data_IF_975272228806
#
_entry.id   IF_975272228806
#
_cell.length_a   1.000
_cell.length_b   1.000
_cell.length_c   1.000
_cell.angle_alpha   90.00
_cell.angle_beta   90.00
_cell.angle_gamma   90.00
#
_symmetry.space_group_name_H-M   'P 1'
#
loop_
_entity.id
_entity.type
_entity.pdbx_description
1 polymer ?
#
# COMPACT_ATOMS: atom_id res chain seq x y z
N UNK A 1 19.35 43.84 53.93
CA UNK A 1 17.70 44.75 53.94
C UNK A 1 17.86 43.70 52.30
N UNK A 2 16.46 42.85 52.32
CA UNK A 2 16.12 42.59 51.29
C UNK A 2 15.07 43.37 50.55
N UNK A 3 15.37 43.32 49.40
CA UNK A 3 13.80 43.80 48.17
C UNK A 3 14.25 42.39 47.16
N UNK A 4 12.94 41.93 47.08
CA UNK A 4 12.33 40.88 46.42
C UNK A 4 11.70 41.14 44.93
N UNK A 5 11.83 40.53 43.69
CA UNK A 5 10.25 40.68 42.71
C UNK A 5 10.17 41.97 41.65
N UNK A 6 10.57 41.10 40.69
CA UNK A 6 9.35 40.68 39.95
C UNK A 6 9.48 40.08 38.47
N UNK A 7 9.33 38.80 38.63
CA UNK A 7 8.99 37.77 37.71
C UNK A 7 8.24 37.68 36.49
N UNK A 8 8.10 37.04 35.29
CA UNK A 8 6.57 36.62 34.74
C UNK A 8 6.60 37.51 33.23
N UNK A 9 6.23 37.34 31.77
CA UNK A 9 6.20 35.81 31.61
C UNK A 9 6.00 36.06 29.85
N UNK A 10 6.18 35.25 28.81
CA UNK A 10 6.03 35.32 27.57
C UNK A 10 6.70 34.26 26.37
N UNK A 11 6.81 33.46 26.81
CA UNK A 11 5.49 32.59 26.37
C UNK A 11 5.11 31.94 25.07
N UNK A 12 5.44 31.28 24.30
CA UNK A 12 5.18 30.47 23.46
C UNK A 12 4.86 30.83 21.89
N UNK A 13 6.07 30.35 20.92
CA UNK A 13 5.46 29.71 19.83
C UNK A 13 6.47 28.10 19.41
N UNK A 14 5.40 27.09 19.89
CA UNK A 14 5.66 25.85 19.61
C UNK A 14 5.56 25.77 18.27
N UNK A 15 6.77 25.46 17.23
CA UNK A 15 6.70 24.51 16.19
C UNK A 15 8.09 23.98 16.36
N UNK A 16 8.23 22.58 17.00
CA UNK A 16 8.99 21.78 16.76
C UNK A 16 9.81 21.54 15.31
N UNK A 17 10.33 22.09 14.81
CA UNK A 17 11.48 22.06 13.23
C UNK A 17 11.59 20.13 13.30
N UNK A 18 9.82 19.46 13.16
CA UNK A 18 10.44 17.88 13.32
C UNK A 18 11.14 17.59 12.13
N UNK A 19 12.54 16.88 12.60
CA UNK A 19 13.48 16.61 11.45
C UNK A 19 12.94 15.97 10.39
N UNK A 20 13.16 16.91 9.37
CA UNK A 20 12.77 16.50 8.30
C UNK A 20 13.30 14.76 7.86
N UNK A 21 12.27 14.35 8.15
CA UNK A 21 12.47 12.29 7.80
C UNK A 21 12.97 12.53 6.44
N UNK A 22 13.99 11.80 6.58
CA UNK A 22 15.13 11.81 5.51
C UNK A 22 14.82 10.23 4.85
N UNK A 23 14.36 9.24 5.93
CA UNK A 23 14.39 8.06 5.09
C UNK A 23 12.86 7.62 5.65
N UNK A 24 12.71 6.31 4.76
CA UNK A 24 11.52 5.70 5.28
C UNK A 24 12.13 3.81 5.51
N UNK A 25 11.47 3.73 6.53
CA UNK A 25 11.57 2.20 6.76
C UNK A 25 10.57 1.41 6.92
N UNK A 26 10.33 1.08 5.90
CA UNK A 26 8.87 -0.15 5.97
C UNK A 26 9.19 -1.06 6.84
N UNK A 27 7.83 -0.93 8.26
CA UNK A 27 7.71 -1.47 9.05
C UNK A 27 6.46 -1.51 9.52
N UNK A 28 5.25 -2.14 9.08
CA UNK A 28 4.13 -2.39 9.60
C UNK A 28 3.46 -2.44 11.13
N UNK A 29 3.26 -1.03 11.38
CA UNK A 29 3.08 -0.90 12.92
C UNK A 29 1.18 -1.48 13.13
N UNK A 30 0.96 -2.60 13.57
CA UNK A 30 -0.72 -3.26 13.54
C UNK A 30 -0.16 -3.42 14.82
N UNK A 31 -1.82 -3.16 15.42
CA UNK A 31 -2.43 -3.77 16.33
C UNK A 31 -3.48 -4.90 15.83
N UNK A 32 -2.97 -6.05 17.22
CA UNK A 32 -4.34 -7.07 17.24
C UNK A 32 -5.91 -6.62 17.31
N UNK A 33 -6.45 -6.87 16.13
CA UNK A 33 -8.05 -6.47 16.32
C UNK A 33 -7.88 -5.21 15.41
N UNK A 34 -6.94 -4.66 14.51
CA UNK A 34 -6.91 -3.58 13.72
C UNK A 34 -7.48 -4.32 12.48
N UNK A 35 -8.13 -3.51 11.72
CA UNK A 35 -9.20 -3.49 10.39
C UNK A 35 -8.59 -2.50 9.87
N UNK A 36 -8.47 -2.80 8.42
CA UNK A 36 -8.39 -1.59 6.93
C UNK A 36 -9.46 -2.07 6.31
N UNK A 37 -10.37 -1.69 5.24
CA UNK A 37 -10.87 -1.62 4.52
C UNK A 37 -10.33 -0.92 3.30
N UNK A 38 -10.15 -1.37 2.15
CA UNK A 38 -9.86 -0.61 0.78
C UNK A 38 -10.44 -0.64 0.08
N UNK A 39 -11.30 0.34 -1.04
CA UNK A 39 -12.31 0.30 -1.93
C UNK A 39 -10.86 0.13 -3.33
N UNK A 40 -11.55 -0.59 -4.10
CA UNK A 40 -10.55 -0.80 -5.47
C UNK A 40 -11.08 -0.83 -6.83
N UNK A 41 -11.15 0.35 -6.98
CA UNK A 41 -11.46 1.01 -8.22
C UNK A 41 -11.08 0.97 -9.58
N UNK A 42 -11.39 0.00 -10.72
CA UNK A 42 -10.71 -0.06 -11.99
C UNK A 42 -11.71 0.34 -13.10
N UNK A 43 -11.25 1.59 -13.55
CA UNK A 43 -11.67 2.06 -14.74
C UNK A 43 -11.38 1.87 -16.47
N UNK A 44 -12.40 1.44 -16.75
CA UNK A 44 -11.74 1.09 -18.30
C UNK A 44 -11.79 1.99 -19.53
N UNK A 45 -11.18 2.01 -20.10
CA UNK A 45 -10.86 3.37 -21.16
C UNK A 45 -10.96 3.06 -22.51
N UNK A 46 -11.73 2.11 -23.07
CA UNK A 46 -11.73 1.63 -24.09
C UNK A 46 -12.72 1.84 -24.79
N UNK A 47 -12.93 1.84 -26.22
CA UNK A 47 -13.56 2.16 -27.60
C UNK A 47 -14.92 1.00 -27.27
N UNK A 48 -15.97 0.98 -26.81
CA UNK A 48 -17.17 0.31 -27.05
C UNK A 48 -17.53 0.02 -25.59
N UNK A 49 -16.70 -0.15 -24.55
CA UNK A 49 -17.11 -0.20 -22.98
C UNK A 49 -16.81 0.34 -21.70
N UNK A 50 -17.15 1.93 -21.33
CA UNK A 50 -16.91 2.39 -20.62
C UNK A 50 -17.51 1.43 -19.29
N UNK A 51 -16.23 1.09 -18.52
CA UNK A 51 -17.07 0.44 -17.60
C UNK A 51 -16.15 0.47 -16.12
N UNK A 52 -16.72 0.86 -14.62
CA UNK A 52 -16.10 1.02 -13.41
C UNK A 52 -15.95 -0.61 -12.90
N UNK A 53 -14.97 -1.47 -12.58
CA UNK A 53 -15.28 -2.20 -11.37
C UNK A 53 -14.96 -1.68 -10.20
N UNK A 54 -15.89 -1.84 -9.09
CA UNK A 54 -15.51 -1.85 -7.85
C UNK A 54 -15.57 -2.88 -7.00
N UNK A 55 -14.21 -2.87 -5.94
CA UNK A 55 -14.32 -4.29 -4.80
C UNK A 55 -13.81 -3.60 -3.46
N UNK A 56 -13.97 -4.07 -2.75
CA UNK A 56 -13.73 -3.62 -1.11
C UNK A 56 -12.61 -5.00 -0.82
N UNK A 57 -11.58 -4.73 -0.28
CA UNK A 57 -10.77 -5.65 0.48
C UNK A 57 -10.48 -5.15 1.80
N UNK A 58 -11.13 -6.51 2.60
CA UNK A 58 -10.68 -6.26 4.38
C UNK A 58 -9.91 -6.53 4.77
N UNK A 59 -8.61 -6.07 5.53
CA UNK A 59 -7.54 -7.22 6.13
C UNK A 59 -7.86 -6.73 7.33
N UNK A 60 -8.22 -7.58 8.17
CA UNK A 60 -8.03 -7.54 10.00
C UNK A 60 -7.33 -8.12 10.48
N UNK A 61 -6.33 -7.85 11.46
CA UNK A 61 -5.01 -8.51 12.58
C UNK A 61 -5.94 -9.30 13.10
N UNK A 62 -5.49 -10.72 12.88
CA UNK A 62 -6.46 -11.47 14.33
C UNK A 62 -5.18 -11.50 15.97
N UNK A 63 -3.85 -11.62 15.24
CA UNK A 63 -3.10 -11.76 16.39
C UNK A 63 -1.50 -11.51 15.90
N UNK A 64 -0.73 -11.16 16.76
CA UNK A 64 0.96 -10.47 16.57
C UNK A 64 1.29 -11.63 17.38
N UNK A 65 2.30 -12.45 16.94
CA UNK A 65 3.18 -13.28 17.25
C UNK A 65 4.11 -12.75 18.25
N UNK A 66 5.05 -13.36 19.12
CA UNK A 66 5.62 -12.89 20.02
C UNK A 66 7.33 -12.26 18.89
N UNK A 67 7.67 -13.00 17.95
CA UNK A 67 8.22 -12.52 16.71
C UNK A 67 7.82 -11.47 16.61
N UNK A 68 6.61 -10.74 16.31
CA UNK A 68 6.03 -10.14 15.37
C UNK A 68 5.70 -10.25 14.02
N UNK A 69 5.69 -11.40 13.80
CA UNK A 69 5.05 -12.10 12.72
C UNK A 69 3.26 -12.04 12.89
N UNK A 70 2.27 -11.78 12.02
CA UNK A 70 0.98 -10.91 12.12
C UNK A 70 0.29 -12.23 11.46
N UNK A 71 -1.03 -13.01 12.21
CA UNK A 71 -1.94 -13.53 11.26
C UNK A 71 -3.07 -12.55 11.23
N UNK A 72 -3.38 -12.88 9.78
CA UNK A 72 -4.22 -11.31 9.18
C UNK A 72 -5.13 -12.30 8.58
N UNK A 73 -6.91 -11.92 8.75
CA UNK A 73 -7.87 -12.37 7.77
C UNK A 73 -8.12 -11.27 6.90
N UNK A 74 -8.01 -11.95 5.45
CA UNK A 74 -8.15 -11.14 4.42
C UNK A 74 -9.59 -11.27 3.75
N UNK A 75 -10.74 -10.83 3.37
CA UNK A 75 -11.63 -10.64 2.52
C UNK A 75 -11.63 -9.96 1.14
N UNK A 76 -12.33 -10.01 0.07
CA UNK A 76 -12.59 -9.37 -0.75
C UNK A 76 -14.14 -9.44 -0.76
N UNK A 77 -15.15 -8.45 -1.33
CA UNK A 77 -15.96 -8.54 -1.69
C UNK A 77 -15.80 -9.05 -3.71
N UNK A 78 -17.17 -9.43 -3.54
CA UNK A 78 -17.14 -9.77 -5.27
C UNK A 78 -17.16 -8.80 -6.33
N UNK A 79 -16.26 -8.82 -7.14
CA UNK A 79 -16.14 -7.58 -7.94
C UNK A 79 -18.06 -7.00 -8.38
N UNK A 80 -17.84 -5.90 -8.29
CA UNK A 80 -18.98 -5.26 -8.74
C UNK A 80 -19.03 -4.44 -10.34
N UNK A 81 -19.66 -4.71 -11.43
CA UNK A 81 -19.69 -4.12 -12.57
C UNK A 81 -20.54 -3.18 -12.89
N UNK A 82 -21.17 -2.23 -12.64
CA UNK A 82 -22.40 -1.56 -13.55
C UNK A 82 -23.38 -1.71 -11.95
N UNK A 83 -23.15 -2.18 -10.86
CA UNK A 83 -24.12 -2.39 -10.16
C UNK A 83 -24.32 -3.90 -9.85
N UNK A 84 -24.24 -4.25 -10.74
CA UNK A 84 -23.80 -6.22 -10.48
C UNK A 84 -23.21 -6.49 -10.17
N UNK A 85 -23.34 -8.04 -9.12
CA UNK A 85 -21.86 -8.48 -8.14
C UNK A 85 -21.88 -9.79 -9.24
N UNK A 86 -20.17 -9.40 -9.18
CA UNK A 86 -19.80 -11.07 -10.50
C UNK A 86 -19.15 -12.03 -9.23
N UNK A 87 -20.01 -12.86 -9.11
CA UNK A 87 -19.32 -14.23 -8.36
C UNK A 87 -19.45 -14.02 -7.14
N UNK A 88 -18.54 -14.20 -6.08
CA UNK A 88 -18.50 -14.77 -4.73
C UNK A 88 -16.99 -13.56 -4.52
N UNK A 89 -17.33 -12.86 -3.37
CA UNK A 89 -16.19 -12.52 -2.46
C UNK A 89 -15.40 -13.83 -1.82
N UNK A 90 -13.84 -13.25 -1.48
CA UNK A 90 -12.85 -14.27 -1.08
C UNK A 90 -12.81 -14.36 0.30
N UNK A 91 -12.32 -15.44 1.19
CA UNK A 91 -12.44 -14.88 2.71
C UNK A 91 -10.94 -16.28 2.69
N UNK A 92 -9.65 -15.74 3.34
CA UNK A 92 -8.77 -16.12 3.60
C UNK A 92 -7.75 -15.95 4.64
N UNK A 93 -7.32 -16.65 5.75
CA UNK A 93 -6.19 -16.38 7.01
C UNK A 93 -5.24 -16.83 5.83
N UNK A 94 -4.28 -15.73 6.37
CA UNK A 94 -2.81 -15.35 5.94
C UNK A 94 -1.93 -15.15 7.35
N UNK A 95 -0.42 -15.97 6.75
CA UNK A 95 0.15 -15.30 8.06
C UNK A 95 1.16 -14.56 7.16
N UNK A 96 1.53 -13.47 7.70
CA UNK A 96 2.69 -12.62 7.24
C UNK A 96 3.96 -12.56 8.37
N UNK A 97 5.51 -11.95 8.09
CA UNK A 97 6.59 -11.70 8.82
C UNK A 97 5.64 -10.15 9.20
N UNK A 98 6.62 -9.50 9.80
CA UNK A 98 6.73 -8.38 10.90
C UNK A 98 6.95 -7.42 9.94
N UNK A 99 7.22 -7.54 8.36
CA UNK A 99 7.11 -6.56 7.27
C UNK A 99 6.07 -6.87 6.61
N UNK A 100 4.85 -7.35 7.06
CA UNK A 100 3.85 -7.39 6.01
C UNK A 100 3.95 -8.56 4.48
N UNK A 101 5.38 -9.28 4.54
CA UNK A 101 5.45 -10.24 3.82
C UNK A 101 4.98 -11.58 3.78
N UNK A 102 3.94 -11.87 3.55
CA UNK A 102 3.22 -13.43 3.36
C UNK A 102 3.92 -14.90 3.62
N UNK A 103 4.11 -15.69 4.13
CA UNK A 103 4.64 -16.75 4.50
C UNK A 103 3.91 -17.94 4.24
N UNK A 104 4.26 -18.78 3.64
CA UNK A 104 4.10 -20.38 3.05
C UNK A 104 3.10 -20.08 2.11
N UNK A 105 2.49 -20.67 1.42
CA UNK A 105 1.83 -21.27 -0.09
C UNK A 105 0.85 -20.23 -0.45
N UNK A 106 0.25 -19.39 0.74
CA UNK A 106 -0.81 -18.61 0.97
C UNK A 106 -0.49 -17.40 -0.11
N UNK A 107 0.70 -16.98 -0.75
CA UNK A 107 0.92 -15.85 -1.66
C UNK A 107 0.46 -16.25 -3.05
N UNK A 108 -0.68 -17.55 -2.98
CA UNK A 108 -1.01 -17.94 -4.62
C UNK A 108 -2.00 -17.41 -4.98
N UNK A 109 -3.32 -16.72 -4.27
CA UNK A 109 -4.52 -16.13 -4.39
C UNK A 109 -4.63 -14.52 -4.23
N UNK A 110 -3.80 -14.04 -3.29
CA UNK A 110 -3.89 -12.37 -3.67
C UNK A 110 -2.33 -12.38 -3.26
N UNK A 111 -1.77 -11.42 -4.58
CA UNK A 111 -0.65 -11.25 -4.55
C UNK A 111 -0.39 -9.92 -4.06
N UNK A 112 0.39 -10.03 -2.60
CA UNK A 112 0.56 -9.05 -2.27
C UNK A 112 2.32 -8.21 -2.30
N UNK A 113 2.66 -8.76 -3.70
CA UNK A 113 4.05 -8.46 -4.14
C UNK A 113 4.53 -7.36 -3.97
N UNK A 114 3.84 -6.45 -4.18
CA UNK A 114 3.91 -4.34 -3.81
C UNK A 114 5.28 -4.99 -2.36
N UNK A 115 4.28 -5.29 -1.34
CA UNK A 115 5.21 -5.35 -0.15
C UNK A 115 6.66 -6.31 -0.05
N UNK A 116 6.99 -7.53 -0.95
CA UNK A 116 7.92 -7.73 -1.24
C UNK A 116 9.04 -6.97 -1.69
N UNK A 117 8.57 -5.69 -2.39
CA UNK A 117 9.46 -4.91 -3.15
C UNK A 117 10.12 -4.00 -2.41
N UNK A 118 9.59 -3.63 -1.06
CA UNK A 118 10.47 -3.03 0.14
C UNK A 118 11.79 -3.53 1.03
N UNK A 119 12.79 -2.62 0.88
CA UNK A 119 14.04 -3.77 1.98
C UNK A 119 13.65 -3.58 3.47
N UNK A 120 13.82 -4.34 3.98
CA UNK A 120 14.17 -4.45 5.13
C UNK A 120 14.94 -3.55 5.80
N UNK A 121 15.32 -2.36 5.09
CA UNK A 121 15.89 -1.47 5.67
C UNK A 121 15.63 0.15 5.32
N UNK A 122 16.05 1.46 5.75
CA UNK A 122 15.78 2.70 5.76
C UNK A 122 16.60 3.01 4.27
N UNK A 123 15.23 3.71 3.65
CA UNK A 123 15.02 3.70 2.34
C UNK A 123 15.09 5.43 1.98
N UNK A 124 15.70 5.87 1.55
CA UNK A 124 16.50 7.49 1.07
C UNK A 124 15.25 8.29 0.09
N UNK A 125 15.44 9.58 0.54
CA UNK A 125 14.48 10.28 -1.13
C UNK A 125 15.45 10.23 -1.89
N UNK A 126 14.83 9.99 -2.78
CA UNK A 126 15.28 9.46 -4.18
C UNK A 126 15.88 8.11 -4.71
N UNK A 127 15.80 7.22 -3.40
CA UNK A 127 16.17 5.93 -3.83
C UNK A 127 15.28 5.34 -4.53
N UNK A 128 15.63 4.50 -5.51
CA UNK A 128 14.92 3.57 -6.52
C UNK A 128 15.20 2.36 -6.30
N UNK A 129 14.23 1.29 -5.93
CA UNK A 129 14.17 -0.05 -4.96
C UNK A 129 14.07 -0.74 -6.68
N UNK A 130 14.71 -1.59 -7.05
CA UNK A 130 14.05 -2.57 -8.10
C UNK A 130 13.42 -3.76 -7.63
N UNK A 131 12.48 -3.94 -8.18
CA UNK A 131 11.98 -5.68 -7.77
C UNK A 131 11.20 -6.61 -8.84
N UNK A 132 11.55 -7.75 -8.96
CA UNK A 132 11.02 -8.65 -9.37
C UNK A 132 10.24 -10.10 -8.47
N UNK A 133 9.04 -10.23 -8.95
CA UNK A 133 8.38 -11.32 -8.54
C UNK A 133 7.91 -12.04 -9.95
N UNK A 134 7.73 -13.76 -9.63
CA UNK A 134 7.78 -14.68 -9.86
C UNK A 134 6.63 -15.40 -9.65
N UNK A 135 4.90 -15.42 -10.01
CA UNK A 135 4.35 -16.58 -9.94
C UNK A 135 3.91 -17.53 -10.60
N UNK A 136 3.05 -18.30 -10.55
CA UNK A 136 2.65 -19.29 -11.49
C UNK A 136 2.04 -19.00 -12.87
N UNK A 137 1.13 -17.39 -12.20
CA UNK A 137 0.42 -16.95 -13.38
C UNK A 137 1.64 -15.87 -14.25
N UNK A 138 2.63 -15.82 -13.88
CA UNK A 138 3.28 -14.62 -14.39
C UNK A 138 4.77 -14.13 -13.66
N UNK A 139 5.47 -13.16 -14.86
CA UNK A 139 6.49 -12.17 -13.98
C UNK A 139 6.09 -10.78 -13.56
N UNK A 140 6.29 -10.15 -12.73
CA UNK A 140 6.47 -8.77 -12.57
C UNK A 140 7.66 -8.41 -12.00
N UNK A 141 8.06 -7.13 -12.88
CA UNK A 141 9.42 -6.23 -12.65
C UNK A 141 8.60 -4.65 -12.47
N UNK A 142 9.96 -4.48 -11.65
CA UNK A 142 9.49 -2.97 -11.82
C UNK A 142 10.47 -2.28 -10.79
N UNK A 143 10.52 -0.91 -10.35
CA UNK A 143 10.93 -0.23 -9.68
C UNK A 143 9.81 0.69 -8.23
N UNK A 144 10.42 0.75 -7.78
CA UNK A 144 9.77 2.16 -6.37
C UNK A 144 10.48 2.62 -5.79
N UNK A 145 9.98 4.04 -6.33
CA UNK A 145 11.15 5.61 -6.04
C UNK A 145 10.35 6.12 -4.67
N UNK A 146 11.03 6.55 -4.00
CA UNK A 146 10.66 7.25 -2.52
C UNK A 146 10.85 8.21 -2.70
N UNK A 147 9.88 9.21 -3.34
CA UNK A 147 9.44 10.86 -3.82
C UNK A 147 9.59 11.96 -2.84
N UNK A 148 8.58 11.94 -1.63
CA UNK A 148 8.91 12.79 -0.26
C UNK A 148 8.26 12.10 0.77
N UNK A 149 8.93 12.71 1.85
CA UNK A 149 8.16 12.08 3.28
C UNK A 149 7.86 13.76 3.75
N UNK A 150 6.39 13.76 3.54
CA UNK A 150 5.94 15.05 4.56
C UNK A 150 4.99 14.74 5.62
N UNK A 151 4.38 15.77 6.59
CA UNK A 151 3.39 15.27 7.62
C UNK A 151 2.93 14.02 7.66
N UNK A 152 3.98 13.02 7.95
CA UNK A 152 3.88 11.53 8.49
C UNK A 152 3.17 10.59 7.41
N UNK A 153 3.51 11.24 5.83
CA UNK A 153 3.08 10.76 5.09
C UNK A 153 4.40 10.17 3.83
N UNK A 154 4.67 9.05 3.69
CA UNK A 154 5.87 8.68 2.48
C UNK A 154 4.90 8.75 0.82
N UNK A 155 5.40 9.37 0.30
CA UNK A 155 5.00 8.84 -1.33
C UNK A 155 6.32 8.43 -2.13
N UNK A 156 5.99 6.90 -2.75
CA UNK A 156 6.24 5.85 -3.57
C UNK A 156 5.93 6.35 -5.17
N UNK A 157 6.63 6.62 -5.92
CA UNK A 157 6.39 6.34 -7.49
C UNK A 157 6.81 4.94 -7.92
N UNK A 158 5.77 4.25 -8.66
CA UNK A 158 5.87 2.99 -8.99
C UNK A 158 5.84 2.86 -10.54
N UNK A 159 6.57 1.95 -10.97
CA UNK A 159 6.58 1.75 -12.25
C UNK A 159 6.98 0.22 -12.75
N UNK A 160 6.48 -0.61 -13.53
CA UNK A 160 6.45 -1.53 -13.27
C UNK A 160 5.87 -2.52 -14.79
N UNK A 161 6.25 -3.61 -15.23
CA UNK A 161 6.06 -4.49 -16.41
C UNK A 161 5.52 -5.90 -15.61
N UNK A 162 4.15 -6.04 -15.69
CA UNK A 162 3.63 -7.49 -15.62
C UNK A 162 3.27 -7.84 -16.93
N UNK A 163 4.09 -9.19 -16.97
CA UNK A 163 4.61 -10.26 -17.69
C UNK A 163 3.15 -11.41 -17.53
N UNK A 164 2.17 -11.64 -18.36
CA UNK A 164 1.52 -12.85 -17.75
C UNK A 164 0.86 -13.73 -19.03
N UNK A 165 1.83 -14.73 -19.06
CA UNK A 165 1.57 -15.40 -20.35
C UNK A 165 1.71 -14.90 -21.72
N UNK A 166 1.15 -14.63 -23.13
CA UNK A 166 1.14 -13.94 -24.02
C UNK A 166 1.30 -12.26 -23.53
N UNK A 167 0.64 -11.91 -22.29
CA UNK A 167 0.39 -10.34 -22.42
C UNK A 167 1.86 -9.67 -21.63
N UNK A 168 2.11 -8.55 -22.35
CA UNK A 168 2.82 -7.65 -21.23
C UNK A 168 2.07 -6.16 -20.93
N UNK A 169 2.28 -5.73 -19.74
CA UNK A 169 1.21 -5.00 -19.53
C UNK A 169 2.45 -4.02 -18.81
N UNK A 170 1.80 -2.95 -19.00
CA UNK A 170 2.78 -1.64 -18.33
C UNK A 170 1.96 -0.89 -17.18
N UNK A 171 2.57 -1.09 -15.53
CA UNK A 171 1.80 -0.27 -14.95
C UNK A 171 2.58 0.92 -14.33
N UNK A 172 1.88 2.26 -14.67
CA UNK A 172 2.64 3.52 -13.64
C UNK A 172 1.97 3.86 -12.33
N UNK A 173 2.71 4.48 -11.50
CA UNK A 173 1.70 4.84 -10.59
C UNK A 173 2.42 5.59 -9.30
N UNK A 174 1.59 6.19 -8.33
CA UNK A 174 1.73 6.63 -7.01
C UNK A 174 1.10 5.71 -5.89
N UNK A 175 2.17 5.50 -4.77
CA UNK A 175 1.64 4.98 -4.09
C UNK A 175 1.64 6.02 -2.36
N UNK A 176 0.55 5.88 -1.86
CA UNK A 176 0.69 6.63 -0.73
C UNK A 176 0.40 6.23 0.78
N UNK A 177 1.55 6.31 1.78
CA UNK A 177 1.91 5.24 2.67
C UNK A 177 1.72 6.21 3.81
N UNK A 178 1.34 5.54 5.39
CA UNK A 178 2.00 6.74 6.37
C UNK A 178 3.14 6.25 6.83
N UNK A 179 4.04 7.29 7.79
CA UNK A 179 5.22 7.04 8.05
C UNK A 179 4.78 5.32 8.95
N UNK A 180 4.23 5.13 9.08
CA UNK A 180 3.93 3.51 10.09
C UNK A 180 3.70 2.41 9.09
N UNK A 181 3.70 2.75 7.49
CA UNK A 181 3.67 1.80 7.06
C UNK A 181 2.44 0.98 6.20
N UNK A 182 1.41 1.77 6.80
CA UNK A 182 -0.47 1.78 6.29
C UNK A 182 -0.32 2.43 5.09
N UNK A 183 -0.47 1.37 3.86
CA UNK A 183 -1.26 2.49 3.07
C UNK A 183 -2.39 2.94 2.92
N UNK A 184 -2.39 4.20 2.19
CA UNK A 184 -3.76 5.04 2.60
C UNK A 184 -4.27 5.08 1.18
N UNK A 185 -3.61 5.33 -0.01
CA UNK A 185 -3.83 4.96 -1.40
C UNK A 185 -2.77 5.17 -2.28
N UNK A 186 -3.21 3.77 -3.48
CA UNK A 186 -2.57 3.54 -4.46
C UNK A 186 -3.47 4.52 -5.52
N UNK A 187 -2.45 4.91 -6.66
CA UNK A 187 -3.50 5.40 -8.13
C UNK A 187 -2.41 5.33 -9.09
N UNK A 188 -3.01 4.20 -10.13
CA UNK A 188 -2.15 3.91 -11.27
C UNK A 188 -2.57 2.89 -12.80
N UNK A 189 -2.08 3.50 -13.75
CA UNK A 189 -2.48 3.02 -15.02
C UNK A 189 -1.50 2.24 -15.44
N UNK A 190 -2.68 1.64 -16.08
CA UNK A 190 -2.17 0.47 -16.34
C UNK A 190 -2.52 0.24 -18.39
N UNK A 191 -1.47 -0.26 -19.06
CA UNK A 191 -1.52 0.08 -20.48
C UNK A 191 -0.94 -1.25 -20.82
N UNK A 192 -1.43 -1.95 -22.20
CA UNK A 192 -0.51 -2.44 -23.37
C UNK A 192 -2.31 -3.89 -22.93
N UNK A 193 -2.65 -4.28 -22.35
CA UNK A 193 -3.63 -4.95 -22.13
C UNK A 193 -4.95 -4.90 -23.23
N UNK A 194 -5.48 -6.39 -23.16
CA UNK A 194 -6.61 -6.32 -24.51
C UNK A 194 -7.72 -4.96 -24.46
N UNK A 195 -7.88 -4.78 -23.26
CA UNK A 195 -9.26 -4.25 -23.01
C UNK A 195 -8.64 -2.57 -23.19
N UNK A 196 -7.41 -2.27 -23.68
CA UNK A 196 -7.03 -0.54 -23.54
C UNK A 196 -6.53 -0.48 -22.21
N UNK A 197 -6.13 1.22 -22.12
CA UNK A 197 -5.79 1.30 -20.84
C UNK A 197 -6.63 1.29 -19.75
N UNK A 198 -6.16 0.86 -18.44
CA UNK A 198 -7.16 0.45 -17.48
C UNK A 198 -6.52 1.69 -16.14
N UNK A 199 -7.05 2.35 -15.64
CA UNK A 199 -6.96 3.23 -14.68
C UNK A 199 -7.42 2.20 -13.18
N UNK A 200 -6.32 2.19 -12.12
CA UNK A 200 -6.50 1.65 -11.06
C UNK A 200 -6.33 2.53 -9.97
N UNK A 201 -7.22 2.89 -8.83
CA UNK A 201 -7.25 3.47 -7.54
C UNK A 201 -7.81 2.82 -6.61
N UNK A 202 -6.79 2.41 -5.53
CA UNK A 202 -7.20 2.38 -4.06
C UNK A 202 -6.56 2.83 -3.43
N UNK A 203 -8.06 3.06 -2.19
CA UNK A 203 -8.06 3.52 -1.03
C UNK A 203 -8.61 3.26 -0.01
N UNK A 204 -7.88 3.41 1.41
CA UNK A 204 -8.17 2.89 2.27
C UNK A 204 -9.55 3.91 2.97
N UNK A 205 -10.60 2.81 3.17
CA UNK A 205 -11.49 3.78 3.74
C UNK A 205 -11.38 4.42 5.06
N UNK A 206 -11.65 5.38 5.78
CA UNK A 206 -11.44 6.22 6.58
C UNK A 206 -13.14 5.64 7.57
#
# INVERSE_FOLDING_TARGET
MKKISLLVVGGLALASLGSAQSTFTFKPKYKAGQTETYVITTSMGGKGAAGSMNMSMTRKVLRIMKNGDMEMEVSTSAPNIGGNAMGKGSKMKITTDAYGQPKGGAASGMDFSATNAFPKRPIKIGEVIPFKTKTVQGETQGTIKLVSIAGGIARFALSSTIKQQSMSMKMNGTMIMTTNSVLKSMDADVTGGPMGPIHVRMELKS
#
